data_IF_029915357366
#
_entry.id   IF_029915357366
#
_cell.length_a   1.000
_cell.length_b   1.000
_cell.length_c   1.000
_cell.angle_alpha   90.00
_cell.angle_beta   90.00
_cell.angle_gamma   90.00
#
_symmetry.space_group_name_H-M   'P 1'
#
loop_
_entity.id
_entity.type
_entity.pdbx_description
1 polymer ?
#
# COMPACT_ATOMS: atom_id res chain seq x y z
N UNK A 1 2.14 -19.00 9.51
CA UNK A 1 2.50 -19.80 8.14
C UNK A 1 2.80 -18.76 7.01
N UNK A 2 2.14 -17.28 6.65
CA UNK A 2 2.46 -16.61 5.47
C UNK A 2 4.01 -16.13 5.23
N UNK A 3 4.62 -15.87 6.60
CA UNK A 3 6.02 -15.88 6.27
C UNK A 3 7.21 -16.04 6.11
N UNK A 4 6.69 -17.86 5.73
CA UNK A 4 7.85 -18.43 5.00
C UNK A 4 7.29 -18.16 3.33
N UNK A 5 6.28 -17.75 3.30
CA UNK A 5 5.49 -17.58 1.61
C UNK A 5 6.23 -16.04 0.88
N UNK A 6 5.82 -15.08 1.84
CA UNK A 6 6.80 -14.20 1.74
C UNK A 6 8.36 -14.29 1.37
N UNK A 7 8.89 -14.84 1.90
CA UNK A 7 10.42 -15.18 2.32
C UNK A 7 10.78 -15.98 0.69
N UNK A 8 10.03 -16.70 0.55
CA UNK A 8 10.28 -17.08 -0.91
C UNK A 8 10.08 -16.54 -1.91
N UNK A 9 8.76 -15.71 -1.94
CA UNK A 9 8.61 -15.01 -3.04
C UNK A 9 9.82 -14.12 -3.27
N UNK A 10 9.93 -13.43 -1.99
CA UNK A 10 11.56 -12.63 -2.06
C UNK A 10 12.31 -12.83 -2.65
N UNK A 11 12.88 -14.56 -2.15
CA UNK A 11 13.82 -14.77 -3.01
C UNK A 11 14.31 -15.25 -4.32
N UNK A 12 12.89 -15.31 -5.08
CA UNK A 12 12.48 -15.76 -6.20
C UNK A 12 12.47 -14.40 -7.31
N UNK A 13 12.05 -13.40 -6.49
CA UNK A 13 12.49 -11.99 -7.19
C UNK A 13 13.54 -11.51 -7.34
N UNK A 14 14.68 -11.66 -6.41
CA UNK A 14 15.78 -11.76 -6.08
C UNK A 14 16.69 -12.20 -7.06
N UNK A 15 16.42 -13.04 -7.56
CA UNK A 15 17.01 -14.66 -8.09
C UNK A 15 17.65 -13.91 -9.41
N UNK A 16 16.86 -13.10 -10.29
CA UNK A 16 17.51 -12.63 -11.71
C UNK A 16 18.54 -11.64 -11.17
N UNK A 17 18.49 -10.94 -10.39
CA UNK A 17 19.52 -10.05 -10.00
C UNK A 17 20.85 -10.66 -9.43
N UNK A 18 20.65 -11.70 -8.98
CA UNK A 18 22.02 -12.66 -8.15
C UNK A 18 22.53 -13.48 -9.69
N UNK A 19 21.51 -14.00 -10.74
CA UNK A 19 22.22 -14.37 -11.70
C UNK A 19 22.82 -13.57 -13.00
N UNK A 20 22.04 -12.20 -12.62
CA UNK A 20 22.59 -11.40 -13.99
C UNK A 20 24.17 -10.94 -13.30
N UNK A 21 24.87 -11.05 -12.42
CA UNK A 21 25.89 -10.75 -11.96
C UNK A 21 27.42 -11.79 -11.80
N UNK A 22 26.50 -13.58 -12.27
CA UNK A 22 27.46 -14.56 -12.51
C UNK A 22 27.70 -14.50 -13.94
N UNK A 23 27.54 -13.85 -14.86
CA UNK A 23 27.14 -14.39 -16.68
C UNK A 23 27.26 -13.08 -17.22
N UNK A 24 28.64 -12.13 -17.29
CA UNK A 24 29.05 -12.05 -18.47
C UNK A 24 30.39 -12.43 -18.45
N UNK A 25 31.02 -13.42 -18.32
CA UNK A 25 32.49 -13.41 -18.57
C UNK A 25 33.00 -13.50 -19.85
N UNK A 26 32.72 -12.22 -20.58
CA UNK A 26 33.00 -11.82 -21.51
C UNK A 26 34.04 -12.45 -21.81
N UNK A 27 34.15 -13.26 -22.75
CA UNK A 27 35.76 -14.01 -23.68
C UNK A 27 36.46 -12.78 -24.11
N UNK A 28 37.54 -13.13 -23.54
CA UNK A 28 38.31 -11.63 -23.43
C UNK A 28 38.52 -10.80 -24.94
N UNK A 29 37.90 -9.26 -24.66
CA UNK A 29 37.17 -8.63 -25.93
C UNK A 29 38.64 -8.59 -27.11
N UNK A 30 40.04 -8.94 -26.66
CA UNK A 30 41.03 -9.28 -27.57
C UNK A 30 40.77 -10.45 -28.27
N UNK A 31 39.86 -11.17 -27.74
CA UNK A 31 39.97 -12.99 -28.41
C UNK A 31 39.19 -12.69 -29.39
N UNK A 32 38.18 -12.39 -29.04
CA UNK A 32 36.53 -12.41 -29.83
C UNK A 32 36.73 -11.49 -31.09
N UNK A 33 37.88 -10.14 -30.79
CA UNK A 33 38.36 -8.89 -31.54
C UNK A 33 38.92 -9.86 -33.00
N UNK A 34 40.09 -10.26 -32.36
CA UNK A 34 40.91 -11.51 -33.32
C UNK A 34 40.15 -12.49 -33.69
N UNK A 35 39.42 -13.30 -33.81
CA UNK A 35 38.26 -14.08 -34.21
C UNK A 35 37.80 -13.02 -35.36
N UNK A 36 37.15 -12.25 -34.74
CA UNK A 36 36.46 -11.38 -35.91
C UNK A 36 37.23 -10.88 -37.31
N UNK A 37 38.29 -10.66 -37.01
CA UNK A 37 39.28 -9.52 -38.29
C UNK A 37 40.11 -10.66 -39.04
N UNK A 38 39.93 -12.26 -38.00
CA UNK A 38 40.53 -13.52 -39.26
C UNK A 38 39.37 -14.12 -39.97
N UNK A 39 38.55 -13.67 -39.39
CA UNK A 39 36.88 -14.13 -40.40
C UNK A 39 37.08 -13.00 -41.48
N UNK A 40 37.09 -11.78 -41.26
CA UNK A 40 36.64 -11.06 -42.32
C UNK A 40 38.06 -11.04 -43.20
N UNK A 41 39.16 -11.54 -42.95
CA UNK A 41 40.68 -11.57 -43.88
C UNK A 41 40.03 -12.81 -44.94
N UNK A 42 39.16 -13.98 -44.61
CA UNK A 42 38.70 -14.98 -45.08
C UNK A 42 37.86 -14.86 -46.22
N UNK A 43 36.61 -13.98 -45.57
CA UNK A 43 36.16 -13.29 -46.90
C UNK A 43 36.32 -12.67 -47.47
N UNK A 44 37.03 -11.88 -47.47
CA UNK A 44 37.60 -10.69 -48.35
C UNK A 44 38.33 -11.70 -49.45
N UNK A 45 38.97 -12.61 -48.99
CA UNK A 45 40.03 -13.14 -50.14
C UNK A 45 38.83 -14.38 -50.92
N UNK A 46 37.89 -15.09 -50.08
CA UNK A 46 37.09 -16.20 -51.00
C UNK A 46 35.92 -14.86 -52.19
N UNK A 47 35.93 -13.45 -51.78
CA UNK A 47 35.31 -12.29 -52.51
C UNK A 47 35.76 -12.46 -53.74
N UNK A 48 37.19 -11.75 -53.65
CA UNK A 48 38.01 -11.47 -54.36
C UNK A 48 38.16 -13.27 -55.97
N UNK A 49 38.42 -14.23 -54.62
CA UNK A 49 38.25 -15.24 -56.03
C UNK A 49 37.04 -15.31 -56.57
N UNK A 50 36.23 -15.11 -56.24
CA UNK A 50 34.82 -14.78 -57.17
C UNK A 50 34.60 -13.47 -57.66
N UNK A 51 35.67 -12.71 -57.98
CA UNK A 51 35.76 -11.95 -58.88
C UNK A 51 34.85 -10.53 -58.51
N UNK A 52 34.56 -10.36 -57.00
CA UNK A 52 33.76 -9.31 -56.90
C UNK A 52 34.36 -8.32 -56.24
N UNK A 53 35.59 -8.17 -56.17
CA UNK A 53 36.74 -7.02 -56.23
C UNK A 53 37.63 -6.87 -57.21
N UNK A 54 38.09 -5.67 -57.96
CA UNK A 54 39.43 -5.34 -57.89
C UNK A 54 40.40 -5.97 -57.32
N UNK A 55 41.50 -6.23 -58.55
CA UNK A 55 43.19 -6.36 -57.89
C UNK A 55 43.49 -5.93 -56.70
N UNK A 56 43.10 -4.31 -57.78
CA UNK A 56 43.94 -3.02 -56.45
C UNK A 56 42.79 -3.14 -55.13
N UNK A 57 42.01 -3.08 -55.10
CA UNK A 57 41.22 -2.86 -53.67
C UNK A 57 40.75 -4.07 -53.04
N UNK A 58 41.03 -5.01 -53.50
CA UNK A 58 40.86 -6.53 -52.32
C UNK A 58 42.91 -6.38 -51.86
N UNK A 59 43.49 -5.83 -52.60
CA UNK A 59 44.91 -5.53 -51.76
C UNK A 59 44.61 -4.39 -50.39
N UNK A 60 44.41 -3.05 -51.07
CA UNK A 60 43.91 -2.24 -50.39
C UNK A 60 42.89 -2.61 -48.86
N UNK A 61 42.15 -3.15 -48.92
CA UNK A 61 41.10 -3.78 -47.95
C UNK A 61 41.67 -4.77 -47.32
N UNK A 62 42.67 -5.93 -47.76
CA UNK A 62 43.45 -6.64 -47.06
C UNK A 62 44.87 -5.77 -45.89
N UNK A 63 45.29 -5.02 -46.40
CA UNK A 63 46.21 -4.20 -45.57
C UNK A 63 45.40 -3.31 -44.58
N UNK A 64 44.20 -2.96 -44.77
CA UNK A 64 44.06 -2.41 -43.90
C UNK A 64 43.24 -3.27 -42.50
N UNK A 65 42.52 -4.13 -42.92
CA UNK A 65 42.58 -5.38 -42.23
C UNK A 65 43.30 -5.97 -41.39
N UNK A 66 44.67 -6.09 -41.80
CA UNK A 66 45.66 -6.69 -41.42
C UNK A 66 46.50 -5.62 -40.16
N UNK A 67 46.19 -4.46 -40.76
CA UNK A 67 46.81 -3.01 -39.67
C UNK A 67 46.19 -3.47 -38.79
N UNK A 68 44.55 -3.47 -38.47
CA UNK A 68 43.72 -3.24 -37.57
C UNK A 68 43.95 -4.60 -36.72
N UNK A 69 43.80 -5.65 -37.03
CA UNK A 69 44.52 -7.33 -36.75
C UNK A 69 45.87 -6.95 -35.56
N UNK A 70 46.81 -6.54 -36.34
CA UNK A 70 48.16 -6.36 -35.65
C UNK A 70 47.40 -5.10 -34.09
N UNK A 71 47.23 -3.60 -34.58
CA UNK A 71 46.51 -3.02 -33.50
C UNK A 71 45.47 -3.49 -32.58
N UNK A 72 44.86 -4.61 -32.55
CA UNK A 72 44.31 -5.63 -32.23
C UNK A 72 44.67 -6.52 -31.41
N UNK A 73 45.88 -6.77 -31.70
CA UNK A 73 46.88 -7.58 -31.29
C UNK A 73 48.02 -7.80 -30.36
N UNK A 74 47.92 -6.34 -30.45
CA UNK A 74 48.71 -5.25 -29.81
C UNK A 74 47.99 -4.69 -28.27
N UNK A 75 46.59 -4.95 -28.36
CA UNK A 75 46.14 -4.41 -27.13
C UNK A 75 46.60 -5.63 -25.86
N UNK A 76 47.09 -4.77 -24.52
CA UNK A 76 47.66 -5.91 -23.77
C UNK A 76 45.99 -6.47 -23.26
N UNK A 77 46.16 -7.63 -22.51
CA UNK A 77 45.46 -8.42 -22.07
C UNK A 77 44.80 -7.92 -20.87
N UNK A 78 44.39 -6.65 -20.74
CA UNK A 78 43.44 -6.22 -20.16
C UNK A 78 42.15 -7.14 -19.70
N UNK A 79 42.55 -8.13 -18.93
CA UNK A 79 41.67 -8.45 -17.48
C UNK A 79 41.10 -7.30 -16.97
N UNK A 80 39.71 -6.86 -17.73
CA UNK A 80 39.38 -6.13 -17.09
C UNK A 80 38.64 -6.47 -16.08
N UNK A 81 39.18 -6.80 -15.00
CA UNK A 81 38.84 -7.30 -13.38
C UNK A 81 37.85 -6.37 -12.85
N UNK A 82 36.91 -5.39 -13.96
CA UNK A 82 35.55 -4.48 -13.58
C UNK A 82 35.39 -5.17 -12.76
N UNK A 83 35.96 -5.51 -11.34
CA UNK A 83 35.24 -5.61 -10.28
C UNK A 83 34.00 -4.57 -10.09
N UNK A 84 33.21 -4.36 -10.62
CA UNK A 84 32.08 -3.45 -10.60
C UNK A 84 31.80 -2.94 -8.80
N UNK A 85 32.50 -2.42 -8.61
CA UNK A 85 32.55 -1.66 -6.98
C UNK A 85 30.63 -1.25 -6.67
N UNK A 86 30.33 -1.15 -7.77
CA UNK A 86 28.86 -1.11 -8.00
C UNK A 86 27.83 -2.10 -7.48
N UNK A 87 28.48 -3.66 -8.12
CA UNK A 87 27.77 -5.23 -7.78
C UNK A 87 27.80 -5.18 -6.35
N UNK A 88 29.09 -4.90 -5.25
CA UNK A 88 29.27 -5.13 -4.69
C UNK A 88 28.24 -4.02 -3.10
N UNK A 89 28.68 -3.13 -3.64
CA UNK A 89 27.64 -1.67 -2.80
C UNK A 89 26.36 -2.16 -2.85
N UNK A 90 25.33 -2.61 -4.55
CA UNK A 90 24.13 -2.57 -3.96
C UNK A 90 23.70 -4.17 -3.84
N UNK A 91 24.85 -4.96 -3.68
CA UNK A 91 24.26 -6.42 -2.97
C UNK A 91 24.10 -6.29 -1.12
N UNK A 92 25.26 -5.04 -1.32
CA UNK A 92 25.59 -4.75 0.41
C UNK A 92 24.08 -3.44 1.14
N UNK A 93 23.44 -3.07 0.23
CA UNK A 93 21.87 -2.11 0.42
C UNK A 93 21.07 -3.77 0.50
N UNK A 94 21.04 -4.19 -0.61
CA UNK A 94 19.75 -5.11 -0.77
C UNK A 94 19.92 -6.34 1.07
N UNK A 95 20.51 -6.37 2.01
CA UNK A 95 21.17 -7.21 2.45
C UNK A 95 20.81 -5.89 3.89
N UNK A 96 21.21 -4.82 4.09
CA UNK A 96 21.78 -3.80 5.25
C UNK A 96 20.13 -3.45 5.07
N UNK A 97 19.01 -2.84 4.03
CA UNK A 97 17.73 -2.15 4.09
C UNK A 97 17.06 -3.24 5.05
N UNK A 98 17.06 -4.40 4.74
CA UNK A 98 15.80 -5.23 5.55
C UNK A 98 16.50 -5.47 6.62
N UNK A 99 17.48 -5.50 7.31
CA UNK A 99 18.02 -6.04 8.33
C UNK A 99 17.73 -4.90 9.52
N UNK A 100 18.14 -3.68 8.86
CA UNK A 100 18.04 -2.45 9.54
C UNK A 100 16.45 -2.34 9.79
N UNK A 101 15.35 -2.75 8.71
CA UNK A 101 14.03 -2.75 9.26
C UNK A 101 13.22 -3.49 10.37
N UNK A 102 14.29 -5.30 10.37
CA UNK A 102 13.94 -5.83 11.52
C UNK A 102 14.23 -5.12 12.53
N UNK A 103 15.59 -4.76 12.89
CA UNK A 103 16.00 -3.75 13.76
C UNK A 103 15.42 -2.72 14.33
N UNK A 104 14.33 -1.75 13.76
CA UNK A 104 13.77 -1.08 14.18
C UNK A 104 12.30 -1.60 14.40
N UNK A 105 11.63 -2.81 13.48
CA UNK A 105 10.58 -2.99 13.89
C UNK A 105 10.57 -3.99 15.70
N UNK A 106 11.69 -4.79 15.39
CA UNK A 106 11.64 -5.40 17.26
C UNK A 106 11.30 -4.91 18.24
N UNK A 107 11.99 -3.49 18.50
CA UNK A 107 11.57 -2.85 19.89
C UNK A 107 10.43 -2.17 19.57
N UNK A 108 9.34 -1.50 18.66
CA UNK A 108 8.89 -0.76 18.56
C UNK A 108 7.42 -1.37 18.31
N UNK A 109 7.58 -2.59 17.10
CA UNK A 109 6.52 -3.19 16.57
C UNK A 109 5.75 -3.90 17.87
N UNK A 110 5.12 -4.64 16.98
CA UNK A 110 4.09 -5.93 17.94
C UNK A 110 3.88 -7.23 17.24
N UNK A 111 5.14 -7.91 16.64
CA UNK A 111 5.55 -9.17 16.39
C UNK A 111 4.33 -10.48 16.44
N UNK A 112 3.73 -9.99 17.93
CA UNK A 112 3.09 -10.77 18.62
C UNK A 112 1.83 -10.74 18.65
N UNK A 113 1.12 -9.38 18.04
CA UNK A 113 -0.31 -9.16 18.25
C UNK A 113 -1.22 -9.59 17.65
N UNK A 114 -1.87 -10.54 18.65
CA UNK A 114 -3.21 -11.28 17.80
C UNK A 114 -3.81 -10.88 16.82
N UNK A 115 -4.63 -11.34 15.93
CA UNK A 115 -5.54 -10.98 14.74
C UNK A 115 -6.56 -10.74 15.63
N UNK A 116 -6.90 -9.39 15.83
CA UNK A 116 -8.31 -8.94 16.22
C UNK A 116 -9.24 -9.19 15.28
N UNK A 117 -9.93 -10.45 15.94
CA UNK A 117 -11.10 -10.76 15.03
C UNK A 117 -12.50 -9.76 14.88
N UNK A 118 -12.77 -9.54 13.44
CA UNK A 118 -13.70 -8.96 13.75
C UNK A 118 -14.69 -9.17 14.03
N UNK A 119 -15.09 -10.63 14.33
CA UNK A 119 -16.56 -11.28 14.90
C UNK A 119 -16.61 -10.77 16.55
N UNK A 120 -15.82 -10.79 17.00
CA UNK A 120 -15.94 -9.70 18.88
C UNK A 120 -16.14 -8.71 18.83
N UNK A 121 -15.93 -7.93 17.83
CA UNK A 121 -15.81 -6.49 17.73
C UNK A 121 -17.71 -6.06 17.27
N UNK A 122 -18.16 -6.76 16.43
CA UNK A 122 -19.35 -6.85 16.28
C UNK A 122 -20.33 -7.40 17.00
N UNK A 123 -19.89 -8.24 17.85
CA UNK A 123 -20.98 -8.66 18.91
C UNK A 123 -20.18 -7.67 20.48
N UNK A 124 -19.43 -7.20 20.60
CA UNK A 124 -19.31 -6.36 21.59
C UNK A 124 -20.25 -5.05 21.13
N UNK A 125 -20.34 -4.60 20.02
CA UNK A 125 -20.95 -3.56 19.51
C UNK A 125 -22.56 -3.78 19.28
N UNK A 126 -23.46 -5.15 19.22
CA UNK A 126 -24.20 -5.39 19.02
C UNK A 126 -25.10 -5.75 20.95
N UNK A 127 -24.16 -6.12 21.70
CA UNK A 127 -24.31 -6.10 22.89
C UNK A 127 -24.74 -4.86 23.52
N UNK A 128 -23.40 -4.07 23.33
CA UNK A 128 -23.97 -2.05 23.94
C UNK A 128 -25.25 -2.12 23.21
N UNK A 129 -25.86 -1.61 22.17
CA UNK A 129 -26.82 -1.46 21.64
C UNK A 129 -27.57 -1.83 22.12
N UNK A 130 -27.96 -3.28 22.69
CA UNK A 130 -29.32 -3.80 22.97
C UNK A 130 -29.21 -3.78 24.57
N UNK A 131 -28.13 -3.18 25.23
CA UNK A 131 -28.02 -2.61 26.42
C UNK A 131 -28.46 -0.97 26.40
N UNK A 132 -28.39 -0.54 25.34
CA UNK A 132 -28.60 0.90 25.43
C UNK A 132 -30.50 1.20 25.01
N UNK A 133 -30.65 -0.14 23.99
CA UNK A 133 -31.77 0.36 23.82
C UNK A 133 -33.02 -0.43 25.31
N UNK A 134 -32.53 -1.09 26.14
CA UNK A 134 -32.82 -2.28 27.44
C UNK A 134 -32.78 -0.57 28.68
N UNK A 135 -32.14 -0.09 28.65
CA UNK A 135 -32.07 1.17 29.26
C UNK A 135 -33.10 2.77 29.01
N UNK A 136 -33.34 2.57 27.33
CA UNK A 136 -34.23 3.35 26.97
C UNK A 136 -35.84 2.90 27.48
N UNK A 137 -35.97 1.82 27.29
CA UNK A 137 -37.16 1.26 27.83
C UNK A 137 -37.90 1.08 29.07
N UNK A 138 -36.36 0.72 29.91
CA UNK A 138 -36.74 0.98 31.51
C UNK A 138 -37.15 2.55 31.87
N UNK A 139 -36.15 3.31 31.11
CA UNK A 139 -36.61 4.79 31.38
C UNK A 139 -38.24 5.34 30.94
N UNK A 140 -38.39 4.65 29.83
CA UNK A 140 -39.74 4.97 29.10
C UNK A 140 -41.46 4.71 30.12
N UNK A 141 -40.65 2.69 30.48
CA UNK A 141 -41.58 2.25 31.44
C UNK A 141 -41.79 3.21 32.65
N UNK A 142 -40.64 3.82 33.23
CA UNK A 142 -40.86 4.45 34.90
C UNK A 142 -41.32 6.10 34.65
N UNK A 143 -40.96 6.80 33.45
CA UNK A 143 -41.71 7.77 32.76
C UNK A 143 -44.09 7.57 32.63
N UNK A 144 -43.83 6.53 32.63
CA UNK A 144 -45.46 5.83 32.46
C UNK A 144 -46.09 6.09 33.68
N UNK A 145 -44.87 5.14 34.81
CA UNK A 145 -45.67 4.89 35.69
C UNK A 145 -46.00 6.32 36.83
N UNK A 146 -45.17 7.52 36.28
CA UNK A 146 -45.41 8.48 37.19
C UNK A 146 -46.61 9.69 36.66
N UNK A 147 -46.87 10.20 37.56
CA UNK A 147 -48.01 11.30 37.29
C UNK A 147 -47.67 11.75 36.00
N UNK A 148 -48.81 12.58 34.70
CA UNK A 148 -48.09 13.27 33.75
C UNK A 148 -47.91 14.31 33.77
N UNK A 149 -48.12 15.44 34.96
CA UNK A 149 -48.33 16.48 35.17
C UNK A 149 -47.08 16.96 36.20
N UNK A 150 -46.51 15.81 36.47
CA UNK A 150 -45.21 16.14 38.13
C UNK A 150 -43.76 16.80 37.23
N UNK A 151 -43.37 17.31 38.23
CA UNK A 151 -41.90 17.76 37.90
C UNK A 151 -40.75 16.70 37.61
N UNK A 152 -41.11 15.02 38.14
CA UNK A 152 -40.39 14.18 38.16
C UNK A 152 -40.70 13.61 36.89
N UNK A 153 -42.21 13.49 35.77
CA UNK A 153 -42.01 12.74 34.64
C UNK A 153 -41.36 14.09 33.86
N UNK A 154 -41.50 15.14 34.44
CA UNK A 154 -40.41 16.41 33.57
C UNK A 154 -39.41 15.99 33.13
N UNK A 155 -38.62 15.85 34.30
CA UNK A 155 -37.35 15.39 34.55
C UNK A 155 -36.57 14.11 33.81
N UNK A 156 -38.05 13.25 33.81
CA UNK A 156 -38.09 11.86 32.74
C UNK A 156 -38.22 12.16 31.53
N UNK A 157 -38.72 13.19 30.91
CA UNK A 157 -38.70 13.16 29.58
C UNK A 157 -37.43 13.99 28.72
N UNK A 158 -36.25 15.16 29.77
CA UNK A 158 -35.60 15.61 29.58
C UNK A 158 -34.35 14.40 29.47
N UNK A 159 -34.84 13.74 30.61
CA UNK A 159 -33.64 12.39 30.48
C UNK A 159 -33.43 11.94 29.39
N UNK A 160 -34.88 11.34 28.94
CA UNK A 160 -34.75 10.55 27.51
C UNK A 160 -34.83 11.38 26.54
N UNK A 161 -34.90 12.54 26.26
CA UNK A 161 -34.54 13.49 25.08
C UNK A 161 -33.22 13.57 24.70
N UNK A 162 -32.29 13.35 26.00
CA UNK A 162 -30.91 13.44 25.95
C UNK A 162 -30.75 12.38 25.45
N UNK A 163 -30.63 10.89 26.09
CA UNK A 163 -30.17 9.67 25.87
C UNK A 163 -31.09 9.73 24.13
N UNK A 164 -32.19 9.50 23.79
CA UNK A 164 -32.56 9.96 22.23
C UNK A 164 -31.34 10.55 21.59
N UNK A 165 -31.07 11.75 21.99
CA UNK A 165 -30.09 12.76 21.15
C UNK A 165 -28.61 11.79 21.17
N UNK A 166 -28.03 11.35 22.21
CA UNK A 166 -26.92 10.90 22.33
C UNK A 166 -26.92 9.37 21.51
N UNK A 167 -27.87 8.72 20.97
CA UNK A 167 -27.80 7.92 20.13
C UNK A 167 -28.15 8.55 18.86
N UNK A 168 -28.37 8.99 18.63
CA UNK A 168 -28.46 9.96 16.94
C UNK A 168 -29.49 10.18 16.78
N UNK A 169 -31.06 9.76 17.51
CA UNK A 169 -32.26 9.97 17.45
C UNK A 169 -32.73 11.53 17.52
N UNK A 170 -32.25 12.35 16.31
CA UNK A 170 -32.79 13.86 16.46
C UNK A 170 -34.03 13.96 16.83
N UNK A 171 -35.13 12.94 16.13
CA UNK A 171 -36.68 13.30 15.79
C UNK A 171 -37.54 12.77 17.76
N UNK A 172 -37.01 11.53 18.01
CA UNK A 172 -37.48 10.87 19.26
C UNK A 172 -36.66 12.01 19.95
N UNK A 173 -35.27 12.72 20.28
CA UNK A 173 -35.13 13.59 21.29
C UNK A 173 -36.11 15.15 21.24
N UNK A 174 -36.20 15.32 19.77
CA UNK A 174 -37.25 16.68 19.56
C UNK A 174 -38.72 16.09 20.60
N UNK A 175 -38.97 15.16 20.25
CA UNK A 175 -40.35 14.93 21.09
C UNK A 175 -40.62 14.86 22.14
N UNK A 176 -39.67 14.03 22.94
CA UNK A 176 -39.13 13.87 24.63
C UNK A 176 -39.31 15.49 24.76
N UNK A 177 -38.47 16.40 24.71
CA UNK A 177 -38.41 17.70 25.12
C UNK A 177 -39.50 18.49 24.78
N UNK A 178 -40.26 18.22 24.01
CA UNK A 178 -41.36 19.17 23.50
C UNK A 178 -42.45 18.44 24.75
N UNK A 179 -42.30 17.14 25.11
CA UNK A 179 -43.25 16.54 26.34
C UNK A 179 -42.96 17.42 27.67
N UNK A 180 -41.90 17.33 27.85
CA UNK A 180 -40.93 18.19 28.74
C UNK A 180 -41.46 19.32 28.96
N UNK A 181 -41.20 20.31 27.80
CA UNK A 181 -42.29 21.85 27.56
C UNK A 181 -43.14 21.86 28.07
N UNK A 182 -44.36 20.88 27.48
CA UNK A 182 -45.89 21.20 27.91
C UNK A 182 -46.16 21.02 29.23
N UNK A 183 -45.43 20.44 29.96
CA UNK A 183 -45.70 20.37 31.10
C UNK A 183 -44.92 21.50 32.54
N UNK A 184 -43.35 21.96 31.60
CA UNK A 184 -42.76 23.17 32.16
C UNK A 184 -42.01 24.15 31.22
N UNK A 185 -42.84 24.79 31.00
CA UNK A 185 -41.67 25.80 29.33
C UNK A 185 -40.01 26.26 30.13
N UNK A 186 -39.26 25.88 29.72
CA UNK A 186 -38.03 26.16 29.57
C UNK A 186 -37.55 26.68 28.23
N UNK A 187 -37.00 27.76 28.10
CA UNK A 187 -36.10 28.38 26.92
C UNK A 187 -35.15 27.55 26.64
N UNK A 188 -34.08 27.00 27.18
CA UNK A 188 -32.59 26.32 27.11
C UNK A 188 -33.61 25.24 26.64
N UNK A 189 -34.40 24.72 27.20
CA UNK A 189 -34.53 23.52 26.56
C UNK A 189 -35.89 23.32 25.06
N UNK A 190 -36.38 24.30 24.88
CA UNK A 190 -36.98 24.37 23.98
C UNK A 190 -36.10 25.16 22.48
N UNK A 191 -35.17 25.80 23.00
CA UNK A 191 -34.01 26.09 22.02
C UNK A 191 -33.38 24.62 21.49
N UNK A 192 -33.59 23.27 22.29
CA UNK A 192 -32.61 22.22 22.03
C UNK A 192 -33.58 21.37 21.00
N UNK A 193 -34.99 21.80 21.82
CA UNK A 193 -35.76 20.89 21.02
C UNK A 193 -35.63 21.60 19.05
N UNK A 194 -35.82 22.69 19.26
CA UNK A 194 -35.98 23.68 17.67
C UNK A 194 -35.00 23.07 16.96
N UNK A 195 -33.33 22.85 17.81
CA UNK A 195 -31.93 22.20 16.81
C UNK A 195 -32.69 21.00 16.42
N UNK A 196 -33.08 20.18 17.35
CA UNK A 196 -33.23 18.87 17.18
C UNK A 196 -34.41 18.29 16.23
N UNK A 197 -35.54 19.41 15.69
CA UNK A 197 -35.87 19.75 14.56
C UNK A 197 -35.43 19.82 13.31
N UNK A 198 -34.73 20.62 13.71
CA UNK A 198 -34.33 20.81 12.51
C UNK A 198 -33.36 19.72 11.19
N UNK A 199 -32.43 19.70 12.80
CA UNK A 199 -31.74 18.26 12.35
C UNK A 199 -32.44 17.15 11.19
N UNK A 200 -33.46 16.78 12.37
CA UNK A 200 -34.42 15.68 11.55
C UNK A 200 -35.28 16.07 10.62
N UNK A 201 -35.27 17.40 10.03
CA UNK A 201 -35.62 17.62 8.70
C UNK A 201 -35.05 17.73 7.48
N UNK A 202 -33.35 18.02 8.51
CA UNK A 202 -32.56 18.10 7.15
C UNK A 202 -32.00 16.87 6.97
N UNK A 203 -31.96 15.96 7.75
CA UNK A 203 -31.92 14.33 7.77
C UNK A 203 -32.99 13.77 6.45
N UNK A 204 -33.84 13.82 6.61
CA UNK A 204 -34.74 13.40 5.88
C UNK A 204 -35.45 13.81 4.27
N UNK A 205 -34.58 15.40 4.16
CA UNK A 205 -34.54 16.02 2.83
C UNK A 205 -33.36 15.33 2.16
N UNK A 206 -32.07 15.00 2.79
CA UNK A 206 -30.86 14.76 2.30
C UNK A 206 -30.90 12.92 2.00
N UNK A 207 -32.27 12.02 2.77
CA UNK A 207 -32.45 10.80 2.36
C UNK A 207 -33.25 10.91 1.13
N UNK A 208 -34.38 11.77 0.84
CA UNK A 208 -34.87 11.75 -0.37
C UNK A 208 -34.32 12.00 -1.74
N UNK A 209 -33.04 12.85 -1.33
CA UNK A 209 -32.31 13.02 -2.31
C UNK A 209 -31.18 12.02 -3.12
N UNK A 210 -30.87 11.09 -2.45
CA UNK A 210 -30.14 9.72 -3.46
C UNK A 210 -31.15 9.22 -3.90
N UNK A 211 -30.79 9.15 -5.51
CA UNK A 211 -31.18 7.77 -6.11
C UNK A 211 -30.61 6.34 -5.66
#
# INVERSE_FOLDING_TARGET
>A
MIWLGFAILSLIILSPVIWAQRGTVMLGRRESALALYRAQLKDVAEDGARGRFQPREQAEAKLEIERRLLAAGGLAEETITGRSGFSCRLAMLVLVIPILALALYLPQGAPLLPAAPLAPRIQAAQAQMMQDRAMLGMLQAKIATLDPKSDQARQGFVLLGNLEANLGDASAAADAWGRALAIRYDAKLAKLQAMAEAVAKQSTQSGAASP
#
